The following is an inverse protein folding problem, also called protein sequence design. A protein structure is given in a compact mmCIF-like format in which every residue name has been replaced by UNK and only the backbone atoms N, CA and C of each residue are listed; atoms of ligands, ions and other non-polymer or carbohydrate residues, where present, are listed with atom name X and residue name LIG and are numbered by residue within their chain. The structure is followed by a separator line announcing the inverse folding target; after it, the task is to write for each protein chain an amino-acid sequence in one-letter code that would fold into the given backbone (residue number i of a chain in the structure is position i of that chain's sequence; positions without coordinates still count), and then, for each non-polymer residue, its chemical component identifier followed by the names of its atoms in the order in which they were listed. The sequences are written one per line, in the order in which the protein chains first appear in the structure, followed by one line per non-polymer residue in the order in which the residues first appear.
data_IF_130566120922
#
_entry.id   IF_130566120922
#
_cell.length_a   1.000
_cell.length_b   1.000
_cell.length_c   1.000
_cell.angle_alpha   90.00
_cell.angle_beta   90.00
_cell.angle_gamma   90.00
#
_symmetry.space_group_name_H-M   'P 1'
#
loop_
_entity.id
_entity.type
_entity.pdbx_description
1 polymer ?
#
# COMPACT_ATOMS: atom_id res chain seq x y z
N UNK A 1 -2.32 8.56 0.58
CA UNK A 1 -2.52 6.68 1.12
C UNK A 1 -2.42 5.91 0.18
N UNK A 2 -2.69 6.72 -1.44
CA UNK A 2 -2.17 5.86 -2.30
C UNK A 2 -0.88 5.37 -2.65
N UNK A 3 -0.24 6.30 -3.17
CA UNK A 3 1.58 6.10 -2.87
C UNK A 3 2.20 5.15 -1.94
N UNK A 4 1.97 5.67 -0.87
CA UNK A 4 2.28 4.21 0.45
C UNK A 4 1.53 2.99 -0.16
N UNK A 5 0.46 2.92 -0.01
CA UNK A 5 0.19 1.23 -0.73
C UNK A 5 0.78 0.41 -2.08
N UNK A 6 1.14 1.81 -3.16
CA UNK A 6 1.36 1.15 -4.29
C UNK A 6 3.50 0.64 -3.73
N UNK A 7 3.57 1.83 -3.01
CA UNK A 7 5.50 1.31 -2.63
C UNK A 7 5.47 0.19 -1.47
N UNK A 8 4.36 0.04 -0.73
CA UNK A 8 4.42 -1.22 0.33
C UNK A 8 4.01 -2.37 -0.16
N UNK A 9 3.24 -2.52 -1.27
CA UNK A 9 3.16 -3.44 -2.45
C UNK A 9 4.53 -3.92 -2.87
N UNK A 10 4.97 -3.39 -3.79
CA UNK A 10 6.47 -3.77 -4.14
C UNK A 10 7.90 -4.29 -2.81
N UNK A 11 7.03 -3.47 -1.91
CA UNK A 11 8.17 -3.94 -0.84
C UNK A 11 7.62 -5.34 -0.51
N UNK A 12 6.72 -5.82 -0.06
CA UNK A 12 5.99 -7.05 0.10
C UNK A 12 6.11 -8.25 -1.30
N UNK A 13 6.49 -7.67 -2.17
CA UNK A 13 6.63 -8.55 -3.26
C UNK A 13 8.47 -8.61 -3.45
N UNK A 14 9.04 -8.03 -2.63
CA UNK A 14 10.75 -8.51 -2.68
C UNK A 14 11.35 -7.47 -3.25
N UNK A 15 10.71 -6.04 -3.34
CA UNK A 15 11.65 -5.11 -3.97
C UNK A 15 11.86 -3.91 -3.14
N UNK A 16 13.20 -3.11 -2.97
CA UNK A 16 13.69 -1.99 -2.08
C UNK A 16 13.23 -0.89 -2.84
N UNK A 17 12.26 0.07 -1.89
CA UNK A 17 11.68 0.92 -1.43
C UNK A 17 12.26 2.34 -2.23
N UNK A 18 13.96 2.21 -1.95
CA UNK A 18 14.89 2.58 -2.85
C UNK A 18 14.97 2.98 -4.75
N UNK A 19 15.07 1.99 -4.79
CA UNK A 19 14.92 1.40 -6.61
C UNK A 19 13.78 1.62 -6.89
N UNK A 20 12.88 2.49 -6.48
CA UNK A 20 11.33 2.08 -7.40
C UNK A 20 10.95 3.45 -7.70
N UNK A 21 10.22 4.14 -8.62
CA UNK A 21 9.94 5.14 -9.69
C UNK A 21 8.20 4.97 -9.46
N UNK A 22 7.35 6.46 -9.27
CA UNK A 22 6.63 6.61 -9.38
C UNK A 22 5.93 7.06 -10.98
N UNK A 23 4.44 6.25 -10.96
CA UNK A 23 3.98 7.09 -11.52
C UNK A 23 2.12 7.18 -11.50
N UNK A 24 1.95 8.64 -11.79
CA UNK A 24 0.48 8.84 -11.45
C UNK A 24 -0.83 8.68 -12.48
N UNK A 25 -1.75 8.59 -12.10
CA UNK A 25 -2.78 9.02 -12.79
C UNK A 25 -4.12 9.13 -12.22
N UNK A 26 -4.43 10.84 -12.92
CA UNK A 26 -5.59 11.22 -11.97
C UNK A 26 -6.81 11.53 -12.95
N UNK A 27 -8.00 11.66 -12.01
CA UNK A 27 -8.81 12.04 -12.88
C UNK A 27 -10.02 12.97 -11.87
N UNK A 28 -10.74 13.82 -12.32
CA UNK A 28 -10.94 15.12 -11.93
C UNK A 28 -12.47 15.54 -12.95
N UNK A 29 -13.49 15.83 -12.47
CA UNK A 29 -14.10 16.54 -12.96
C UNK A 29 -13.88 18.14 -14.16
N UNK A 30 -14.76 18.22 -14.99
CA UNK A 30 -14.67 19.91 -15.54
C UNK A 30 -14.31 20.86 -14.93
N UNK A 31 -12.91 21.60 -14.44
CA UNK A 31 -12.64 22.51 -14.05
C UNK A 31 -13.30 23.67 -13.83
N UNK A 32 -13.34 24.10 -15.76
CA UNK A 32 -14.43 25.48 -15.14
C UNK A 32 -13.70 26.67 -15.34
N UNK A 33 -14.30 27.40 -14.55
CA UNK A 33 -14.27 28.42 -14.16
C UNK A 33 -13.83 28.77 -12.61
N UNK A 34 -14.54 27.89 -11.94
CA UNK A 34 -14.47 27.76 -10.48
C UNK A 34 -13.31 27.28 -9.61
N UNK A 35 -12.75 28.19 -8.76
CA UNK A 35 -11.61 28.02 -8.08
C UNK A 35 -11.66 26.36 -7.01
N UNK A 36 -12.87 26.25 -6.67
CA UNK A 36 -12.62 25.16 -5.76
C UNK A 36 -12.53 23.47 -6.35
N UNK A 37 -12.85 23.76 -7.96
CA UNK A 37 -12.62 22.67 -8.91
C UNK A 37 -11.40 22.77 -9.41
N UNK A 38 -10.53 23.71 -9.24
CA UNK A 38 -8.91 23.84 -9.57
C UNK A 38 -8.40 23.55 -8.75
N UNK A 39 -9.05 23.54 -7.32
CA UNK A 39 -8.11 22.96 -5.68
C UNK A 39 -8.16 22.13 -5.75
N UNK A 40 -8.80 20.79 -6.44
CA UNK A 40 -8.62 19.18 -5.86
C UNK A 40 -7.52 18.80 -6.35
N UNK A 41 -7.09 19.06 -7.82
CA UNK A 41 -6.12 18.53 -8.32
C UNK A 41 -4.86 18.82 -7.86
N UNK A 42 -4.68 20.34 -7.17
CA UNK A 42 -3.78 20.84 -6.57
C UNK A 42 -3.54 19.90 -5.42
N UNK A 43 -4.52 19.78 -4.27
CA UNK A 43 -4.68 19.32 -2.99
C UNK A 43 -4.05 17.77 -3.55
N UNK A 44 -4.51 16.86 -4.68
CA UNK A 44 -3.60 15.72 -4.78
C UNK A 44 -2.66 15.54 -5.20
N UNK A 45 -2.31 16.91 -5.62
CA UNK A 45 -0.33 16.88 -6.37
C UNK A 45 0.02 17.15 -5.11
N UNK A 46 -0.25 17.86 -4.28
CA UNK A 46 0.15 18.46 -2.94
C UNK A 46 0.41 17.08 -1.58
N UNK A 47 -0.52 16.27 -1.61
CA UNK A 47 -0.47 14.97 -1.12
C UNK A 47 0.52 14.24 -1.73
N UNK A 48 0.40 13.85 -2.90
CA UNK A 48 1.20 12.71 -3.66
C UNK A 48 2.73 13.70 -3.64
N UNK A 49 3.16 15.21 -3.47
CA UNK A 49 4.81 15.37 -3.50
C UNK A 49 5.27 15.33 -2.11
N UNK A 50 4.18 15.30 -1.29
CA UNK A 50 4.51 14.92 0.39
C UNK A 50 4.48 13.53 1.03
N UNK A 51 3.94 12.61 0.38
CA UNK A 51 4.51 11.23 0.47
C UNK A 51 5.89 10.85 -0.46
N UNK A 52 6.18 11.37 -1.82
CA UNK A 52 7.24 11.13 -2.54
C UNK A 52 8.40 12.05 -1.70
N UNK A 53 8.22 13.39 -1.45
CA UNK A 53 9.38 13.95 -0.40
C UNK A 53 9.66 12.70 0.87
N UNK A 54 8.71 12.38 2.06
CA UNK A 54 9.01 11.88 2.60
C UNK A 54 9.45 10.24 2.63
N UNK A 55 9.01 9.64 1.69
CA UNK A 55 9.49 8.76 0.85
C UNK A 55 10.91 8.52 0.26
N UNK A 56 11.29 9.74 -0.17
CA UNK A 56 12.37 9.83 -1.22
C UNK A 56 12.69 8.97 -2.42
N UNK A 57 11.12 9.14 -2.76
CA UNK A 57 11.10 8.37 -4.56
C UNK A 57 10.88 9.38 -4.95
N UNK A 58 10.85 9.53 -6.38
CA UNK A 58 10.00 10.89 -7.49
C UNK A 58 9.69 9.57 -8.28
N UNK A 59 8.42 10.12 -8.84
CA UNK A 59 7.52 10.23 -10.09
C UNK A 59 8.37 10.37 -11.26
N UNK A 60 8.27 9.76 -12.40
CA UNK A 60 9.12 9.63 -13.48
C UNK A 60 7.83 9.88 -14.82
N UNK A 61 6.97 10.01 -14.58
CA UNK A 61 5.55 10.53 -14.81
C UNK A 61 4.40 10.46 -14.47
N UNK A 62 3.34 10.36 -15.67
CA UNK A 62 1.54 10.48 -15.11
C UNK A 62 1.22 11.07 -15.98
N UNK A 63 -0.48 11.27 -15.97
CA UNK A 63 -1.52 11.71 -16.96
C UNK A 63 -2.56 11.97 -16.19
N UNK A 64 -3.07 13.01 -16.20
CA UNK A 64 -4.46 13.75 -15.71
C UNK A 64 -5.06 13.75 -16.52
N UNK A 65 -6.59 13.97 -16.18
CA UNK A 65 -7.64 13.85 -16.49
C UNK A 65 -8.94 15.04 -15.79
N UNK A 66 -8.76 16.01 -16.91
CA UNK A 66 -10.09 17.06 -16.20
C UNK A 66 -10.97 17.36 -16.61
N UNK A 67 -11.99 16.08 -17.07
CA UNK A 67 -13.29 16.06 -18.49
C UNK A 67 -13.99 14.99 -18.09
N UNK A 68 -13.80 14.75 -16.72
CA UNK A 68 -14.56 13.54 -16.02
C UNK A 68 -16.35 13.74 -15.45
N UNK A 69 -16.39 14.61 -15.97
CA UNK A 69 -18.13 15.53 -16.42
C UNK A 69 -18.87 15.01 -16.94
N UNK A 70 -20.50 14.37 -16.85
CA UNK A 70 -21.25 13.87 -17.99
C UNK A 70 -22.57 13.94 -17.36
N UNK A 71 -23.64 14.50 -18.14
CA UNK A 71 -25.07 14.69 -17.56
C UNK A 71 -25.36 15.19 -16.31
N UNK A 72 -24.77 15.99 -15.78
CA UNK A 72 -24.56 16.83 -14.18
C UNK A 72 -23.94 15.47 -13.33
N UNK A 73 -23.31 14.41 -13.67
CA UNK A 73 -22.65 13.76 -12.93
C UNK A 73 -20.94 14.21 -12.87
N UNK A 74 -20.12 14.61 -11.82
CA UNK A 74 -19.15 14.98 -11.62
C UNK A 74 -18.11 13.87 -11.50
N UNK A 75 -16.85 13.17 -12.13
CA UNK A 75 -16.12 11.61 -11.06
C UNK A 75 -15.73 12.59 -9.90
N UNK A 76 -15.61 11.27 -8.93
CA UNK A 76 -15.13 11.93 -7.54
C UNK A 76 -13.26 12.30 -8.04
N UNK A 77 -12.53 12.87 -7.15
CA UNK A 77 -11.12 13.32 -7.54
C UNK A 77 -10.26 11.72 -7.32
N UNK A 78 -9.70 11.71 -8.04
CA UNK A 78 -9.26 10.09 -8.33
C UNK A 78 -7.87 10.45 -8.45
N UNK A 79 -6.66 10.31 -7.24
CA UNK A 79 -5.39 9.71 -7.61
C UNK A 79 -5.48 8.12 -7.38
N UNK A 80 -4.64 7.60 -9.04
CA UNK A 80 -3.86 6.44 -8.74
C UNK A 80 -2.22 6.30 -8.97
N UNK A 81 -1.35 5.52 -7.76
CA UNK A 81 -0.40 5.73 -7.77
C UNK A 81 -0.24 4.03 -8.46
N UNK A 82 0.97 4.03 -9.70
CA UNK A 82 1.40 3.13 -9.85
C UNK A 82 3.15 3.18 -9.28
N UNK A 83 3.70 2.22 -8.74
CA UNK A 83 4.60 2.09 -8.04
C UNK A 83 5.80 1.01 -8.91
N UNK A 84 6.94 1.21 -10.06
CA UNK A 84 7.53 -0.18 -10.67
C UNK A 84 8.81 -0.02 -9.72
N UNK A 85 9.44 -0.99 -9.90
CA UNK A 85 11.15 -1.46 -9.72
C UNK A 85 11.32 -2.34 -10.32
N UNK A 86 13.22 -2.23 -10.42
CA UNK A 86 13.85 -3.54 -11.24
C UNK A 86 14.45 -4.23 -10.34
N UNK A 87 14.37 -5.41 -10.37
CA UNK A 87 15.51 -6.45 -9.37
C UNK A 87 15.16 -7.85 -9.70
N UNK A 88 16.15 -8.09 -9.31
CA UNK A 88 16.10 -9.74 -9.29
C UNK A 88 14.86 -10.93 -9.01
N UNK A 89 14.66 -11.36 -10.09
CA UNK A 89 13.62 -12.42 -10.17
C UNK A 89 14.00 -13.91 -8.64
N UNK A 90 14.81 -13.66 -8.04
CA UNK A 90 14.87 -14.58 -7.63
C UNK A 90 14.81 -14.32 -6.20
N UNK A 91 14.28 -13.03 -6.06
CA UNK A 91 13.70 -12.15 -4.65
C UNK A 91 12.14 -12.09 -4.80
N UNK A 92 11.65 -12.21 -5.95
CA UNK A 92 10.15 -12.02 -6.14
C UNK A 92 9.80 -13.05 -4.99
N UNK A 93 8.98 -12.57 -4.59
CA UNK A 93 8.05 -12.92 -3.44
C UNK A 93 6.02 -12.90 -3.84
N UNK A 94 5.47 -13.83 -3.78
CA UNK A 94 3.74 -14.29 -4.22
C UNK A 94 3.65 -14.07 -2.53
N UNK A 95 2.02 -13.82 -2.57
CA UNK A 95 1.50 -13.37 -1.15
C UNK A 95 1.21 -14.43 -0.57
N UNK A 96 0.37 -15.48 -0.95
CA UNK A 96 0.21 -17.12 -1.14
C UNK A 96 1.08 -17.61 0.23
N UNK A 97 0.50 -18.25 1.72
CA UNK A 97 0.86 -18.98 2.96
C UNK A 97 1.48 -20.11 1.42
N UNK A 98 3.21 -20.61 2.25
CA UNK A 98 3.67 -21.69 1.37
C UNK A 98 3.79 -23.06 2.43
N UNK A 99 3.51 -23.02 3.66
CA UNK A 99 3.77 -24.29 4.55
C UNK A 99 2.71 -24.16 5.97
N UNK A 100 2.41 -25.28 6.46
CA UNK A 100 1.63 -25.21 7.76
C UNK A 100 2.94 -24.77 8.66
N UNK A 101 2.02 -24.53 10.02
CA UNK A 101 2.74 -23.89 11.25
C UNK A 101 3.95 -23.09 11.40
N UNK A 102 3.48 -21.84 10.36
CA UNK A 102 4.39 -20.97 10.08
C UNK A 102 4.16 -19.75 10.91
N UNK A 103 4.91 -18.72 11.71
CA UNK A 103 3.95 -17.86 12.48
C UNK A 103 3.53 -16.27 11.46
N UNK A 104 2.23 -15.98 11.19
CA UNK A 104 2.45 -15.09 11.02
C UNK A 104 2.65 -12.88 11.91
N UNK A 105 3.18 -12.55 11.33
CA UNK A 105 3.33 -11.48 11.80
C UNK A 105 2.89 -10.61 11.32
N UNK A 106 2.10 -9.02 11.93
CA UNK A 106 1.82 -8.16 11.28
C UNK A 106 2.36 -6.84 12.00
N UNK A 107 2.79 -6.00 10.90
CA UNK A 107 3.76 -4.74 11.42
C UNK A 107 2.74 -3.74 11.50
N UNK A 108 2.86 -2.68 12.14
CA UNK A 108 1.73 -1.62 11.94
C UNK A 108 2.86 -0.48 11.59
N UNK A 109 2.83 0.55 11.11
CA UNK A 109 3.44 1.55 11.81
C UNK A 109 2.42 2.75 12.42
N UNK A 110 3.39 3.56 13.41
CA UNK A 110 2.91 4.60 13.60
C UNK A 110 1.75 5.53 12.84
N UNK A 111 0.69 5.96 13.86
CA UNK A 111 -0.02 7.23 12.90
C UNK A 111 -0.10 8.17 13.49
N UNK A 112 -0.17 9.55 12.66
CA UNK A 112 -0.72 10.83 13.40
C UNK A 112 -1.40 11.53 12.25
N UNK A 113 -2.76 11.76 12.43
CA UNK A 113 -3.84 12.80 12.25
C UNK A 113 -4.40 11.96 10.88
N UNK A 114 -4.31 10.44 11.27
CA UNK A 114 -4.83 9.41 9.79
C UNK A 114 -3.56 8.65 9.26
N UNK A 115 -2.67 9.47 9.11
CA UNK A 115 -1.24 8.75 8.02
C UNK A 115 -0.34 8.06 8.99
N UNK A 116 0.18 7.37 7.77
CA UNK A 116 1.30 6.38 8.70
C UNK A 116 2.44 7.44 8.71
N UNK A 117 2.96 7.53 9.95
CA UNK A 117 4.07 8.58 9.99
C UNK A 117 5.58 7.74 8.98
N UNK A 118 6.19 8.42 8.41
CA UNK A 118 6.96 8.02 7.26
C UNK A 118 8.11 7.24 8.33
N UNK A 119 8.88 8.19 9.12
CA UNK A 119 9.67 7.64 10.26
C UNK A 119 9.64 5.63 10.19
N UNK A 120 8.40 5.88 10.65
CA UNK A 120 7.86 4.79 11.03
C UNK A 120 7.44 3.77 10.47
N UNK A 121 6.94 4.16 8.93
CA UNK A 121 6.70 3.03 8.02
C UNK A 121 8.03 2.85 7.12
N UNK A 122 9.26 3.67 6.79
CA UNK A 122 10.49 3.52 6.63
C UNK A 122 11.40 2.35 7.13
N UNK A 123 10.97 2.75 8.84
CA UNK A 123 11.72 1.42 9.63
C UNK A 123 11.33 0.17 9.25
N UNK A 124 10.11 0.22 9.37
CA UNK A 124 9.53 -1.22 8.86
C UNK A 124 9.66 -1.82 7.64
N UNK A 125 9.93 -0.63 6.29
CA UNK A 125 10.79 -1.14 4.92
C UNK A 125 11.77 -1.81 4.85
N UNK A 126 12.90 -1.24 5.98
CA UNK A 126 14.12 -1.52 5.85
C UNK A 126 13.77 -3.13 6.82
N UNK A 127 13.38 -3.01 7.73
CA UNK A 127 13.23 -4.44 8.24
C UNK A 127 12.27 -5.49 8.04
N UNK A 128 11.54 -5.84 6.86
CA UNK A 128 10.93 -6.07 5.82
C UNK A 128 12.54 -6.67 4.50
N UNK A 129 12.76 -5.71 4.16
CA UNK A 129 13.58 -6.10 3.15
C UNK A 129 14.88 -6.47 4.08
N UNK A 130 15.50 -6.51 4.69
CA UNK A 130 16.46 -6.94 5.72
C UNK A 130 16.00 -8.68 5.88
N UNK A 131 14.68 -8.88 5.89
CA UNK A 131 14.61 -9.69 6.69
C UNK A 131 13.95 -11.15 5.42
N UNK A 132 13.78 -10.19 4.11
CA UNK A 132 13.87 -11.09 2.88
C UNK A 132 15.14 -10.86 2.29
N UNK A 133 16.17 -10.66 2.48
CA UNK A 133 17.50 -10.58 1.85
C UNK A 133 17.87 -11.49 2.86
N UNK A 134 17.73 -12.02 4.51
CA UNK A 134 17.98 -12.64 4.88
C UNK A 134 17.04 -14.12 4.68
N UNK A 135 16.41 -14.23 3.77
CA UNK A 135 16.00 -15.28 2.84
C UNK A 135 14.31 -15.77 4.50
N UNK A 136 14.48 -15.17 5.35
CA UNK A 136 13.59 -15.34 7.00
C UNK A 136 11.75 -15.03 6.66
N UNK A 137 11.34 -14.62 5.37
CA UNK A 137 9.93 -14.12 5.15
C UNK A 137 9.90 -15.28 3.79
N UNK A 138 9.02 -16.40 3.94
CA UNK A 138 8.28 -16.39 2.98
C UNK A 138 6.73 -15.94 1.68
N UNK A 139 6.49 -14.98 2.80
CA UNK A 139 5.36 -14.75 1.79
C UNK A 139 4.88 -13.18 2.30
N UNK A 140 4.56 -12.22 1.56
CA UNK A 140 3.96 -11.20 2.59
C UNK A 140 2.83 -10.48 1.67
N UNK A 141 2.28 -9.48 2.47
CA UNK A 141 1.09 -8.93 1.87
C UNK A 141 0.69 -7.49 2.60
N UNK A 142 0.43 -6.71 1.95
CA UNK A 142 -0.26 -5.35 2.52
C UNK A 142 -2.08 -5.51 2.46
N UNK A 143 -2.65 -5.64 3.25
CA UNK A 143 -3.80 -5.49 3.13
C UNK A 143 -4.27 -3.97 2.40
N UNK A 144 -5.86 -4.60 1.87
CA UNK A 144 -6.74 -2.98 1.26
C UNK A 144 -7.83 -2.91 1.62
N UNK A 145 -8.54 -2.49 1.10
CA UNK A 145 -10.27 -1.79 1.79
C UNK A 145 -10.62 -3.15 2.74
N UNK A 146 -10.66 -4.42 2.20
CA UNK A 146 -11.48 -5.74 3.59
C UNK A 146 -10.38 -5.53 4.53
N UNK A 147 -9.26 -4.75 4.73
CA UNK A 147 -8.35 -4.83 6.10
C UNK A 147 -7.68 -6.29 6.11
N UNK A 148 -7.44 -6.53 6.90
CA UNK A 148 -6.60 -7.90 7.56
C UNK A 148 -6.83 -8.80 7.03
N UNK A 149 -8.30 -9.22 7.64
CA UNK A 149 -8.85 -10.18 7.54
C UNK A 149 -8.75 -10.14 5.72
N UNK A 150 -8.85 -9.78 5.02
CA UNK A 150 -8.84 -9.67 3.48
C UNK A 150 -7.64 -10.39 2.83
N UNK A 151 -6.49 -9.79 2.82
CA UNK A 151 -5.15 -9.82 3.26
C UNK A 151 -5.08 -11.53 3.79
N UNK A 152 -4.82 -11.63 4.54
CA UNK A 152 -5.02 -13.15 5.44
C UNK A 152 -5.83 -14.23 4.43
N UNK A 153 -6.80 -13.88 4.54
CA UNK A 153 -8.05 -14.84 3.78
C UNK A 153 -6.98 -15.35 1.86
N UNK A 154 -6.88 -14.25 1.11
CA UNK A 154 -5.86 -14.40 0.11
C UNK A 154 -4.47 -15.23 0.27
N UNK A 155 -4.00 -14.82 1.26
CA UNK A 155 -2.94 -15.69 1.63
C UNK A 155 -3.24 -17.43 1.83
N UNK A 156 -4.85 -17.11 2.57
CA UNK A 156 -4.94 -18.88 2.42
C UNK A 156 -4.97 -19.43 1.21
N UNK A 157 -5.78 -18.83 0.60
CA UNK A 157 -6.40 -19.12 -0.93
C UNK A 157 -5.55 -20.14 -1.89
N UNK A 158 -4.84 -19.48 -1.89
CA UNK A 158 -3.44 -19.62 -2.82
C UNK A 158 -2.80 -20.84 -3.09
N UNK A 159 -2.64 -21.50 -1.67
CA UNK A 159 -1.90 -22.80 -1.77
C UNK A 159 -2.90 -23.54 -0.44
N UNK A 160 -3.95 -23.24 -0.48
CA UNK A 160 -4.93 -23.76 0.55
C UNK A 160 -4.06 -24.39 2.48
N UNK A 161 -3.60 -23.60 2.48
CA UNK A 161 -3.19 -23.35 4.18
C UNK A 161 -3.77 -22.68 4.94
N UNK A 162 -4.48 -23.32 5.85
CA UNK A 162 -4.62 -22.93 6.66
C UNK A 162 -4.42 -21.52 7.79
N UNK A 163 -5.09 -20.78 8.76
CA UNK A 163 -4.70 -19.86 9.33
C UNK A 163 -5.38 -19.67 10.97
N UNK A 164 -4.73 -19.89 12.09
CA UNK A 164 -4.82 -19.84 13.27
C UNK A 164 -4.82 -18.54 13.86
N UNK A 165 -5.91 -17.92 14.13
CA UNK A 165 -5.51 -16.63 15.28
C UNK A 165 -5.67 -17.21 16.52
N UNK A 166 -4.75 -16.12 17.16
CA UNK A 166 -4.11 -15.84 18.60
C UNK A 166 -5.92 -15.74 19.25
N UNK A 167 -5.82 -15.79 20.21
CA UNK A 167 -6.93 -15.39 21.30
C UNK A 167 -6.92 -13.77 21.80
N UNK A 168 -5.82 -13.47 21.75
CA UNK A 168 -5.88 -12.18 21.73
C UNK A 168 -5.79 -10.72 20.85
N UNK A 169 -6.07 -11.39 19.82
CA UNK A 169 -6.44 -10.53 18.51
C UNK A 169 -8.25 -9.83 18.54
N UNK A 170 -7.99 -8.62 18.60
CA UNK A 170 -9.04 -8.17 18.32
C UNK A 170 -9.63 -8.29 16.75
N UNK A 171 -10.59 -9.34 16.86
CA UNK A 171 -11.75 -9.45 15.07
C UNK A 171 -11.83 -8.03 14.87
N UNK A 172 -12.99 -7.05 15.07
CA UNK A 172 -13.06 -6.12 14.74
C UNK A 172 -11.61 -5.23 14.14
N UNK A 173 -10.45 -5.28 14.80
CA UNK A 173 -9.15 -4.43 14.21
C UNK A 173 -9.44 -5.46 12.63
N UNK A 174 -9.60 -6.47 12.81
CA UNK A 174 -8.74 -7.38 11.33
C UNK A 174 -9.71 -6.88 10.20
N UNK A 175 -11.01 -6.16 10.58
CA UNK A 175 -11.63 -6.09 9.48
C UNK A 175 -11.73 -4.69 9.13
N UNK A 176 -11.02 -3.89 9.70
CA UNK A 176 -10.99 -2.17 9.26
C UNK A 176 -10.45 -2.13 8.22
N UNK A 177 -10.68 -1.21 7.16
CA UNK A 177 -10.02 -1.07 5.76
C UNK A 177 -8.92 -0.09 5.96
N UNK A 178 -7.52 -0.56 5.32
CA UNK A 178 -6.40 0.11 5.74
C UNK A 178 -6.41 1.35 4.91
N UNK A 179 -7.22 1.22 4.16
CA UNK A 179 -7.62 3.05 3.55
C UNK A 179 -8.07 3.93 4.90
N UNK A 180 -8.61 3.44 5.66
CA UNK A 180 -9.12 4.41 6.32
C UNK A 180 -8.93 4.60 7.80
N UNK A 181 -8.48 5.41 8.33
CA UNK A 181 -7.48 5.89 9.28
C UNK A 181 -7.11 4.31 10.15
N UNK A 182 -6.94 3.69 9.36
CA UNK A 182 -5.70 2.25 10.37
C UNK A 182 -4.87 1.57 9.19
N UNK A 183 -3.62 1.14 9.95
CA UNK A 183 -2.88 0.43 9.77
C UNK A 183 -2.73 -0.42 8.44
N UNK A 184 -1.47 0.02 7.45
CA UNK A 184 -1.09 -0.88 6.72
C UNK A 184 -0.39 -2.10 7.31
N UNK A 185 -0.95 -3.08 8.00
CA UNK A 185 -0.05 -4.16 8.61
C UNK A 185 0.42 -5.10 7.54
N UNK A 186 1.75 -5.21 7.22
CA UNK A 186 2.35 -5.82 6.40
C UNK A 186 2.10 -7.31 7.42
N UNK A 187 1.99 -8.27 6.91
CA UNK A 187 1.66 -9.76 6.82
C UNK A 187 3.04 -10.29 6.70
N UNK A 188 3.70 -10.88 7.45
CA UNK A 188 4.86 -11.88 6.97
C UNK A 188 4.51 -12.34 7.61
N UNK A 189 5.25 -13.68 7.18
CA UNK A 189 5.10 -15.55 7.08
C UNK A 189 6.29 -15.94 7.33
N UNK A 190 6.97 -16.48 8.84
CA UNK A 190 8.36 -16.86 8.56
C UNK A 190 8.46 -18.80 8.64
N UNK A 191 9.38 -19.10 8.64
CA UNK A 191 9.03 -20.48 9.05
C UNK A 191 9.23 -21.01 10.07
#
# INVERSE_FOLDING_TARGET
MAVVESVTKLVCAGFRHKDMYLTFQEYFEHLNTAPERWGKPLAALLGALDAQMGLGIASIGGKDSMSGSFEGLDVPPTLVSFATAIGNTANVMSPEFKKANSSVVILKPQYKDGMPEIGSLLSIYKIVEQMIDEGKVLAAATPGYGGVAEALFKMCVGNHVGLQLSNDIDLNDLFKPASSKVTLPLAMYRP
#
